data_IF_912578533753
#
_entry.id   IF_912578533753
#
_cell.length_a   1.000
_cell.length_b   1.000
_cell.length_c   1.000
_cell.angle_alpha   90.00
_cell.angle_beta   90.00
_cell.angle_gamma   90.00
#
_symmetry.space_group_name_H-M   'P 1'
#
loop_
_entity.id
_entity.type
_entity.pdbx_description
1 polymer ?
#
# COMPACT_ATOMS: atom_id res chain seq x y z
N UNK A 1 3.26 12.71 9.04
CA UNK A 1 3.23 13.21 8.02
C UNK A 1 2.70 11.62 7.12
N UNK A 2 1.55 11.95 6.39
CA UNK A 2 0.83 10.79 5.62
C UNK A 2 1.98 10.04 4.44
N UNK A 3 2.73 9.17 4.75
CA UNK A 3 3.26 8.26 3.67
C UNK A 3 2.48 7.75 2.60
N UNK A 4 2.13 8.29 1.35
CA UNK A 4 1.55 8.03 0.20
C UNK A 4 2.49 6.37 -0.70
N UNK A 5 3.82 6.23 -0.13
CA UNK A 5 4.74 5.67 -0.82
C UNK A 5 5.23 4.87 -0.09
N UNK A 6 5.27 4.54 1.14
CA UNK A 6 5.95 3.60 2.25
C UNK A 6 4.28 2.72 2.14
N UNK A 7 4.89 1.96 3.38
CA UNK A 7 4.31 0.93 4.35
C UNK A 7 4.14 1.32 5.74
N UNK A 8 2.87 1.91 6.61
CA UNK A 8 2.58 2.36 8.09
C UNK A 8 2.34 1.06 8.53
N UNK A 9 2.88 1.36 9.78
CA UNK A 9 2.44 0.36 10.78
C UNK A 9 0.98 0.11 10.85
N UNK A 10 0.10 0.85 10.25
CA UNK A 10 -1.58 0.24 10.53
C UNK A 10 -1.92 -0.39 9.26
N UNK A 11 -0.89 -0.58 8.17
CA UNK A 11 -0.65 -1.78 7.05
C UNK A 11 -0.62 -3.05 7.54
N UNK A 12 0.23 -3.21 8.30
CA UNK A 12 0.94 -4.67 8.73
C UNK A 12 0.13 -5.07 9.38
N UNK A 13 -0.53 -6.24 9.09
CA UNK A 13 -1.31 -7.59 9.65
C UNK A 13 -0.83 -8.26 10.38
N UNK A 14 0.75 -8.78 10.31
CA UNK A 14 1.21 -9.97 11.37
C UNK A 14 3.07 -10.31 10.75
N UNK A 15 3.48 -10.75 11.24
CA UNK A 15 4.99 -11.09 11.17
C UNK A 15 4.64 -12.43 10.30
N UNK A 16 5.52 -13.04 9.26
CA UNK A 16 5.43 -14.35 8.91
C UNK A 16 7.57 -14.62 8.70
N UNK A 17 7.42 -15.93 8.77
CA UNK A 17 8.49 -16.40 9.02
C UNK A 17 8.68 -17.24 7.64
N UNK A 18 9.45 -17.51 6.20
CA UNK A 18 10.13 -17.77 5.14
C UNK A 18 11.72 -17.95 4.89
N UNK A 19 12.03 -19.42 5.19
CA UNK A 19 13.48 -19.82 4.60
C UNK A 19 13.89 -18.98 5.74
N UNK A 20 13.95 -19.07 7.25
CA UNK A 20 14.81 -18.66 8.32
C UNK A 20 14.48 -16.90 8.30
N UNK A 21 13.80 -16.20 6.98
CA UNK A 21 13.72 -14.59 7.23
C UNK A 21 12.19 -14.48 7.73
N UNK A 22 12.53 -13.43 8.76
CA UNK A 22 11.13 -12.64 9.26
C UNK A 22 10.97 -11.50 7.99
N UNK A 23 9.55 -12.01 7.86
CA UNK A 23 8.77 -10.65 6.76
C UNK A 23 7.67 -9.99 7.54
N UNK A 24 7.39 -8.99 7.13
CA UNK A 24 6.31 -8.30 7.74
C UNK A 24 5.14 -8.50 6.13
N UNK A 25 4.10 -9.09 7.16
CA UNK A 25 2.84 -9.50 5.53
C UNK A 25 1.95 -7.88 5.98
N UNK A 26 1.67 -7.19 4.91
CA UNK A 26 0.81 -5.90 4.95
C UNK A 26 -0.62 -6.05 3.92
N UNK A 27 -1.09 -4.93 3.64
CA UNK A 27 -1.93 -4.91 2.89
C UNK A 27 -1.73 -3.46 2.25
N UNK A 28 -2.97 -3.21 1.79
CA UNK A 28 -2.90 -2.15 0.75
C UNK A 28 -4.16 -2.31 -0.39
N UNK A 29 -4.92 -1.07 -1.06
CA UNK A 29 -5.85 -1.49 -2.09
C UNK A 29 -5.65 -1.95 -3.14
N UNK A 30 -4.61 -2.45 -3.22
CA UNK A 30 -4.12 -3.14 -4.64
C UNK A 30 -4.05 -5.31 -4.11
N UNK A 31 -3.74 -5.36 -2.83
CA UNK A 31 -3.66 -6.29 -2.15
C UNK A 31 -2.57 -6.99 -1.25
N UNK A 32 -2.59 -7.63 -0.66
CA UNK A 32 -1.46 -8.35 -0.14
C UNK A 32 0.04 -8.27 -0.38
N UNK A 33 0.97 -7.51 0.19
CA UNK A 33 2.36 -8.16 0.05
C UNK A 33 3.15 -8.19 1.42
N UNK A 34 4.40 -8.92 1.01
CA UNK A 34 5.26 -9.07 2.19
C UNK A 34 6.54 -8.00 2.22
N UNK A 35 6.93 -7.27 2.78
CA UNK A 35 7.57 -6.11 3.35
C UNK A 35 8.83 -6.48 4.78
N UNK A 36 9.65 -5.74 4.81
CA UNK A 36 10.67 -5.96 5.98
C UNK A 36 10.35 -4.56 6.98
N UNK A 37 11.29 -4.51 7.96
CA UNK A 37 10.77 -3.47 8.71
C UNK A 37 11.44 -2.33 8.61
N UNK A 38 12.61 -2.51 7.24
CA UNK A 38 13.39 -1.47 7.08
C UNK A 38 12.34 -0.27 6.01
N UNK A 39 11.29 -0.82 5.74
CA UNK A 39 10.36 -0.02 4.95
C UNK A 39 9.25 1.09 6.04
N UNK A 40 8.70 -0.11 7.25
CA UNK A 40 7.67 0.20 7.94
C UNK A 40 7.95 1.62 8.73
N UNK A 41 7.37 2.38 8.33
CA UNK A 41 6.96 3.93 9.39
C UNK A 41 8.19 4.57 8.62
N UNK A 42 8.59 4.68 7.86
CA UNK A 42 10.00 5.31 6.84
C UNK A 42 8.92 5.89 6.12
N UNK A 43 9.69 7.14 5.93
CA UNK A 43 9.52 7.99 4.54
C UNK A 43 10.21 7.72 3.22
N UNK A 44 10.29 6.33 2.95
CA UNK A 44 10.67 5.90 2.05
C UNK A 44 9.76 5.03 1.02
N UNK A 45 9.55 4.59 -0.03
CA UNK A 45 8.66 4.08 -0.81
C UNK A 45 9.29 2.46 -0.89
N UNK A 46 7.88 1.86 -0.52
CA UNK A 46 8.31 0.63 -0.34
C UNK A 46 8.44 -0.24 -1.63
N UNK A 47 9.58 -1.11 -2.44
CA UNK A 47 9.80 -1.86 -3.39
C UNK A 47 8.94 -3.08 -3.29
N UNK A 48 8.35 -3.58 -2.20
CA UNK A 48 7.76 -4.55 -2.29
C UNK A 48 6.32 -4.69 -2.59
N UNK A 49 5.46 -3.05 -1.92
CA UNK A 49 4.21 -3.03 -2.13
C UNK A 49 4.12 -2.10 -4.18
N UNK A 50 5.50 -2.03 -4.66
CA UNK A 50 5.16 -1.55 -6.01
C UNK A 50 5.97 -2.58 -7.14
N UNK A 51 6.18 -3.39 -6.98
CA UNK A 51 7.42 -4.27 -7.68
C UNK A 51 6.86 -5.38 -7.87
N UNK A 52 7.39 -6.38 -9.07
CA UNK A 52 7.20 -7.65 -9.16
C UNK A 52 7.51 -8.39 -8.22
N UNK A 53 8.03 -8.04 -6.84
CA UNK A 53 7.67 -8.88 -6.10
C UNK A 53 6.89 -9.33 -5.11
N UNK A 54 5.83 -8.52 -5.43
CA UNK A 54 4.01 -8.77 -5.00
C UNK A 54 3.98 -10.00 -5.65
N UNK A 55 4.17 -10.19 -7.01
CA UNK A 55 3.42 -11.53 -7.95
C UNK A 55 3.34 -12.29 -7.52
N UNK A 56 4.04 -13.15 -6.37
CA UNK A 56 3.92 -14.22 -5.67
C UNK A 56 3.39 -14.41 -4.45
N UNK A 57 3.08 -12.87 -3.55
CA UNK A 57 2.97 -13.30 -2.16
C UNK A 57 1.62 -14.35 -1.91
N UNK A 58 0.47 -14.62 -2.92
CA UNK A 58 -0.27 -15.54 -2.74
C UNK A 58 -0.03 -16.53 -2.84
N UNK A 59 0.97 -17.23 -3.46
CA UNK A 59 1.43 -18.45 -3.68
C UNK A 59 2.60 -18.80 -2.35
N UNK A 60 3.17 -17.90 -2.35
CA UNK A 60 4.00 -18.25 -0.61
C UNK A 60 3.40 -18.15 0.47
N UNK A 61 2.05 -17.18 0.81
CA UNK A 61 1.54 -17.73 1.71
C UNK A 61 0.68 -18.64 1.75
N UNK A 62 -0.06 -19.36 0.45
CA UNK A 62 -0.81 -20.83 0.70
C UNK A 62 0.76 -21.72 0.86
N UNK A 63 1.99 -21.73 0.57
CA UNK A 63 3.03 -22.53 0.77
C UNK A 63 3.18 -22.88 2.63
N UNK A 64 3.05 -21.88 2.95
CA UNK A 64 2.92 -21.43 4.50
C UNK A 64 2.09 -21.74 5.02
N UNK A 65 0.57 -22.10 4.68
CA UNK A 65 -0.57 -22.74 4.92
C UNK A 65 -1.66 -21.84 5.55
N UNK A 66 -1.17 -20.36 4.89
CA UNK A 66 -2.07 -19.28 5.27
C UNK A 66 -3.08 -19.26 3.99
N UNK A 67 -4.11 -18.95 4.39
CA UNK A 67 -5.68 -18.12 3.33
C UNK A 67 -5.02 -16.81 3.08
N UNK A 68 -4.89 -16.52 1.46
CA UNK A 68 -4.48 -14.82 1.35
C UNK A 68 -5.77 -14.84 0.92
N UNK A 69 -7.02 -15.04 0.36
CA UNK A 69 -8.04 -14.59 0.29
C UNK A 69 -8.94 -14.19 1.80
N UNK A 70 -8.61 -14.92 2.77
CA UNK A 70 -9.40 -14.77 4.27
C UNK A 70 -8.51 -13.64 4.77
N UNK A 71 -7.43 -13.70 4.48
CA UNK A 71 -6.31 -12.61 5.15
C UNK A 71 -6.33 -11.50 4.38
N UNK A 72 -6.89 -11.04 3.17
CA UNK A 72 -7.35 -9.65 2.58
C UNK A 72 -8.64 -9.55 2.73
N UNK A 73 -9.80 -10.43 3.03
CA UNK A 73 -11.51 -9.78 3.23
C UNK A 73 -11.21 -9.44 4.55
N UNK A 74 -10.16 -10.11 5.92
CA UNK A 74 -10.72 -9.92 7.21
C UNK A 74 -10.19 -8.11 7.31
N UNK A 75 -9.06 -8.24 6.67
CA UNK A 75 -8.23 -6.93 6.94
C UNK A 75 -8.05 -5.69 5.78
N UNK A 76 -9.48 -5.58 5.25
CA UNK A 76 -9.40 -4.59 4.65
C UNK A 76 -10.09 -2.99 5.30
N UNK A 77 -10.04 -3.02 6.37
CA UNK A 77 -10.24 -1.95 7.28
C UNK A 77 -8.87 -1.31 7.56
N UNK A 78 -7.58 -1.83 7.03
CA UNK A 78 -6.23 -1.75 7.72
C UNK A 78 -5.66 -0.84 6.32
N UNK A 79 -6.24 -0.57 5.08
CA UNK A 79 -6.18 -0.05 4.26
C UNK A 79 -6.60 1.10 4.14
N UNK A 80 -5.06 1.86 4.00
CA UNK A 80 -4.99 3.80 3.96
C UNK A 80 -5.95 4.13 2.81
N UNK A 81 -6.95 4.57 2.70
CA UNK A 81 -7.42 5.41 1.88
C UNK A 81 -7.11 6.82 1.86
N UNK A 82 -6.69 7.26 1.12
CA UNK A 82 -6.63 9.09 0.76
C UNK A 82 -7.90 9.05 0.40
N UNK A 83 -8.87 9.76 1.04
CA UNK A 83 -10.00 10.51 0.43
C UNK A 83 -9.43 11.93 -0.02
N UNK A 84 -9.20 11.56 -1.47
CA UNK A 84 -8.62 13.07 -2.11
C UNK A 84 -10.08 13.93 -2.05
N UNK A 85 -9.80 14.59 -1.19
CA UNK A 85 -10.90 15.86 -1.39
C UNK A 85 -10.30 16.67 -2.58
N UNK A 86 -10.41 16.15 -4.18
CA UNK A 86 -10.11 16.96 -4.93
C UNK A 86 -10.62 18.06 -4.69
N UNK A 87 -10.07 19.11 -4.37
CA UNK A 87 -10.24 20.64 -4.44
C UNK A 87 -10.52 21.29 -5.71
N UNK A 88 -12.06 21.36 -6.11
CA UNK A 88 -12.39 22.08 -7.19
C UNK A 88 -12.33 23.04 -7.42
N UNK A 89 -11.13 22.86 -8.51
CA UNK A 89 -10.55 23.90 -9.10
C UNK A 89 -11.81 24.61 -9.94
N UNK A 90 -12.53 25.56 -9.83
CA UNK A 90 -13.45 26.72 -10.28
C UNK A 90 -13.28 26.25 -12.06
N UNK A 91 -13.55 25.94 -12.66
CA UNK A 91 -13.05 26.17 -14.18
C UNK A 91 -13.44 27.70 -14.89
N UNK A 92 -14.27 28.34 -13.82
CA UNK A 92 -14.82 30.10 -14.28
C UNK A 92 -13.07 30.97 -14.29
N UNK A 93 -12.34 30.46 -13.07
CA UNK A 93 -10.91 31.19 -12.95
C UNK A 93 -9.63 30.89 -13.88
N UNK A 94 -10.01 29.58 -14.80
CA UNK A 94 -8.91 29.54 -16.25
C UNK A 94 -9.05 30.53 -17.15
N UNK A 95 -10.07 30.49 -17.25
CA UNK A 95 -10.52 31.08 -18.39
C UNK A 95 -10.12 32.48 -19.21
N UNK A 96 -9.90 33.26 -18.00
CA UNK A 96 -9.44 34.75 -17.78
C UNK A 96 -7.59 34.80 -18.40
N UNK A 97 -7.02 34.17 -18.79
CA UNK A 97 -5.80 34.00 -19.01
C UNK A 97 -5.37 34.20 -20.38
N UNK A 98 -6.24 34.25 -21.17
CA UNK A 98 -6.28 33.93 -23.16
C UNK A 98 -6.26 35.55 -23.56
N UNK A 99 -6.63 36.18 -23.01
CA UNK A 99 -7.30 37.76 -23.69
C UNK A 99 -6.78 38.81 -23.03
N UNK A 100 -5.25 38.79 -23.84
CA UNK A 100 -4.96 40.01 -23.95
C UNK A 100 -3.62 39.69 -25.33
N UNK A 101 -3.85 40.05 -26.61
CA UNK A 101 -4.15 41.63 -26.85
C UNK A 101 -2.77 41.78 -27.30
#
# INVERSE_FOLDING_TARGET
>A
MFNRFGTTQEMVIQTVEENNTAFLLAIDSVGLYMTTSNYVGKNLADQNRYSALRQNVNARLTALGLNPEDLWSNNQHLIQSETVSAKKVNPLKASKRGSKG
#
